data_IF_199924525075
#
_entry.id   IF_199924525075
#
_cell.length_a   1.000
_cell.length_b   1.000
_cell.length_c   1.000
_cell.angle_alpha   90.00
_cell.angle_beta   90.00
_cell.angle_gamma   90.00
#
_symmetry.space_group_name_H-M   'P 1'
#
loop_
_entity.id
_entity.type
_entity.pdbx_description
1 polymer ?
#
# COMPACT_ATOMS: atom_id res chain seq x y z
N UNK A 1 0.59 13.20 30.59
CA UNK A 1 -0.15 12.47 28.72
C UNK A 1 0.50 12.29 27.80
N UNK A 2 0.41 11.74 27.06
CA UNK A 2 1.53 11.46 25.87
C UNK A 2 1.37 12.78 24.91
N UNK A 3 2.55 13.48 24.26
CA UNK A 3 2.29 14.38 23.14
C UNK A 3 1.81 14.33 21.67
N UNK A 4 1.31 15.15 20.96
CA UNK A 4 1.18 14.40 20.07
C UNK A 4 2.11 13.94 19.00
N UNK A 5 3.64 14.23 19.28
CA UNK A 5 3.88 13.54 18.30
C UNK A 5 4.29 12.31 18.89
N UNK A 6 4.18 12.14 20.49
CA UNK A 6 4.12 10.40 20.88
C UNK A 6 2.82 9.61 20.16
N UNK A 7 2.14 9.94 20.22
CA UNK A 7 0.61 9.46 19.84
C UNK A 7 1.01 8.65 18.31
N UNK A 8 1.29 9.87 17.12
CA UNK A 8 1.45 9.58 15.82
C UNK A 8 2.43 8.68 15.57
N UNK A 9 3.54 8.22 16.41
CA UNK A 9 4.67 7.57 16.19
C UNK A 9 4.70 6.53 16.39
N UNK A 10 3.44 5.95 17.28
CA UNK A 10 3.37 4.68 18.81
C UNK A 10 2.41 3.81 17.66
N UNK A 11 2.91 3.22 16.66
CA UNK A 11 1.92 2.26 16.13
C UNK A 11 0.97 1.48 16.53
N UNK A 12 0.73 1.05 17.87
CA UNK A 12 -0.07 0.80 18.89
C UNK A 12 -1.48 2.01 19.08
N UNK A 13 -1.25 3.04 18.52
CA UNK A 13 -2.61 3.83 18.21
C UNK A 13 -3.34 3.95 17.04
N UNK A 14 -2.54 3.42 16.52
CA UNK A 14 -3.45 2.99 14.90
C UNK A 14 -4.36 1.90 15.08
N UNK A 15 -4.33 0.96 16.17
CA UNK A 15 -5.14 0.10 16.68
C UNK A 15 -6.91 0.70 17.10
N UNK A 16 -6.49 1.71 17.85
CA UNK A 16 -7.78 2.09 18.13
C UNK A 16 -8.14 3.47 17.17
N UNK A 17 -7.40 3.95 15.94
CA UNK A 17 -8.11 4.41 15.03
C UNK A 17 -7.15 5.62 14.83
N UNK A 18 -7.33 6.24 13.18
CA UNK A 18 -6.44 7.18 13.12
C UNK A 18 -6.35 8.76 13.70
N UNK A 19 -4.81 8.95 14.25
CA UNK A 19 -4.95 10.04 15.64
C UNK A 19 -5.07 11.33 14.65
N UNK A 20 -6.59 11.85 13.97
CA UNK A 20 -7.09 13.11 13.05
C UNK A 20 -6.49 14.02 14.18
N UNK A 21 -7.25 14.11 15.16
CA UNK A 21 -7.01 15.12 16.32
C UNK A 21 -5.84 15.85 16.45
N UNK A 22 -4.50 14.70 16.64
CA UNK A 22 -2.90 14.95 16.84
C UNK A 22 -2.63 15.28 15.58
N UNK A 23 -3.36 14.68 14.22
CA UNK A 23 -2.72 15.57 12.93
C UNK A 23 -3.03 16.46 12.70
N UNK A 24 -4.16 17.28 13.11
CA UNK A 24 -4.98 18.71 13.02
C UNK A 24 -3.97 19.02 13.60
N UNK A 25 -3.99 18.87 15.34
CA UNK A 25 -3.24 20.01 15.68
C UNK A 25 -1.49 20.44 15.05
N UNK A 26 -1.42 19.22 15.05
CA UNK A 26 0.43 19.17 14.26
C UNK A 26 0.37 20.04 13.61
N UNK A 27 -0.44 20.11 12.30
CA UNK A 27 -0.52 20.77 11.18
C UNK A 27 -0.80 22.10 11.12
N UNK A 28 -1.96 22.60 12.52
CA UNK A 28 -2.59 23.88 12.20
C UNK A 28 -0.80 24.50 12.73
N UNK A 29 -0.41 23.97 13.61
CA UNK A 29 0.68 24.72 14.70
C UNK A 29 1.93 24.47 13.78
N UNK A 30 2.46 24.28 12.87
CA UNK A 30 3.58 24.25 12.43
C UNK A 30 3.34 23.36 10.89
N UNK A 31 3.66 24.18 9.48
CA UNK A 31 4.00 23.33 8.21
C UNK A 31 4.64 22.00 8.33
N UNK A 32 5.76 22.01 9.23
CA UNK A 32 7.24 20.59 9.46
C UNK A 32 7.72 21.53 10.74
N UNK A 33 7.81 20.50 11.65
CA UNK A 33 7.67 19.96 12.66
C UNK A 33 8.94 19.27 13.14
N UNK A 34 9.46 18.70 14.21
CA UNK A 34 10.37 17.94 14.91
C UNK A 34 9.46 17.06 15.27
N UNK A 35 9.93 15.58 15.09
CA UNK A 35 9.67 14.38 15.70
C UNK A 35 9.91 13.34 16.27
N UNK A 36 10.42 13.46 17.51
CA UNK A 36 11.72 12.62 18.18
C UNK A 36 11.00 11.29 18.17
N UNK A 37 12.24 10.30 17.69
CA UNK A 37 11.84 8.53 17.56
C UNK A 37 12.00 8.55 18.93
N UNK A 38 11.35 7.13 18.81
CA UNK A 38 11.15 6.29 20.31
C UNK A 38 11.35 5.22 20.16
N UNK A 39 11.95 4.57 21.41
CA UNK A 39 11.84 3.31 21.49
C UNK A 39 10.31 2.22 21.14
N UNK A 40 10.25 1.60 19.93
CA UNK A 40 8.99 0.50 19.75
C UNK A 40 9.65 -0.66 20.30
N UNK A 41 8.84 -1.45 21.20
CA UNK A 41 8.68 -2.99 21.18
C UNK A 41 10.36 -3.21 21.89
N UNK A 42 10.48 -2.30 22.40
CA UNK A 42 12.32 -2.44 23.16
C UNK A 42 13.38 -2.48 22.18
N UNK A 43 12.67 -1.82 20.77
CA UNK A 43 14.14 -1.70 19.93
C UNK A 43 14.08 0.30 19.84
N UNK A 44 15.28 0.36 20.30
CA UNK A 44 15.87 1.92 19.68
C UNK A 44 15.95 2.13 18.49
N UNK A 45 15.37 3.15 18.30
CA UNK A 45 15.22 4.31 17.10
C UNK A 45 15.97 5.21 16.96
N UNK A 46 15.91 6.47 15.90
CA UNK A 46 16.96 7.23 15.46
C UNK A 46 16.57 8.21 16.20
N UNK A 47 17.51 9.47 16.46
CA UNK A 47 17.05 10.79 16.88
C UNK A 47 15.62 11.31 16.47
N UNK A 48 14.96 11.33 16.09
CA UNK A 48 13.80 11.83 15.08
C UNK A 48 13.94 12.10 13.83
N UNK A 49 12.92 13.01 13.63
CA UNK A 49 12.99 13.79 11.96
C UNK A 49 12.10 14.64 11.55
N UNK A 50 11.93 15.54 10.24
CA UNK A 50 11.45 16.41 10.20
C UNK A 50 10.04 15.95 9.77
N UNK A 51 8.58 15.99 10.38
CA UNK A 51 7.53 15.55 10.26
C UNK A 51 6.99 16.96 8.75
N UNK A 52 6.32 16.52 7.85
CA UNK A 52 5.76 17.67 6.83
C UNK A 52 4.41 17.15 7.03
N UNK A 53 3.60 18.22 7.25
CA UNK A 53 2.13 18.35 7.61
C UNK A 53 1.16 18.02 6.80
N UNK A 54 1.59 19.61 6.13
CA UNK A 54 0.68 20.65 4.91
C UNK A 54 1.17 20.12 3.76
N UNK A 55 -0.13 19.98 2.85
CA UNK A 55 -0.19 19.69 1.15
C UNK A 55 0.56 20.23 0.33
N UNK A 56 0.56 21.57 0.22
CA UNK A 56 1.69 22.33 -0.13
C UNK A 56 3.21 21.92 0.35
N UNK A 57 3.72 21.72 1.00
CA UNK A 57 5.04 21.38 1.61
C UNK A 57 5.39 19.84 1.87
N UNK A 58 4.14 19.12 1.22
CA UNK A 58 4.41 17.84 1.18
C UNK A 58 4.53 17.40 -0.34
N UNK A 59 3.88 18.20 -1.12
CA UNK A 59 4.02 18.60 -2.86
C UNK A 59 4.89 18.77 -3.42
N UNK A 60 6.01 19.85 -2.40
CA UNK A 60 7.45 21.03 -2.54
C UNK A 60 8.64 19.59 -2.24
N UNK A 61 8.09 18.70 -1.17
CA UNK A 61 9.11 17.90 -1.04
C UNK A 61 9.31 16.80 -1.82
N UNK A 62 8.09 16.06 -2.42
CA UNK A 62 8.53 15.62 -3.45
C UNK A 62 8.45 15.19 -4.59
N UNK A 63 8.27 16.58 -5.13
CA UNK A 63 8.77 17.55 -6.35
C UNK A 63 10.47 17.43 -6.53
N UNK A 64 11.29 17.16 -5.15
CA UNK A 64 12.86 17.45 -5.38
C UNK A 64 13.50 16.47 -4.79
N UNK A 65 13.83 15.62 -5.58
CA UNK A 65 14.50 14.69 -5.39
C UNK A 65 15.86 14.81 -5.20
N UNK A 66 16.49 16.17 -5.91
CA UNK A 66 18.04 16.46 -5.48
C UNK A 66 18.05 17.47 -4.08
N UNK A 67 16.88 17.74 -3.67
CA UNK A 67 17.03 17.93 -1.96
C UNK A 67 16.78 17.24 -0.71
N UNK A 68 15.80 16.26 -1.63
CA UNK A 68 14.41 15.46 -0.85
C UNK A 68 14.99 13.76 -1.27
N UNK A 69 15.79 13.08 -0.91
CA UNK A 69 16.26 11.86 -1.97
C UNK A 69 15.79 10.84 -1.28
N UNK A 70 15.30 9.45 -2.11
CA UNK A 70 14.44 8.43 -1.50
C UNK A 70 15.61 7.55 -1.19
N UNK A 71 16.99 7.20 -2.53
CA UNK A 71 17.82 6.76 -2.05
C UNK A 71 19.12 7.02 -0.85
N UNK A 72 19.25 8.13 -0.21
CA UNK A 72 19.63 7.83 1.35
C UNK A 72 19.55 7.11 2.27
N UNK A 73 17.61 6.73 2.47
CA UNK A 73 17.82 6.34 3.00
C UNK A 73 16.59 4.89 2.74
N UNK A 74 15.87 4.61 3.48
CA UNK A 74 14.72 3.90 3.34
C UNK A 74 13.12 4.50 3.12
N UNK A 75 11.97 4.11 2.67
CA UNK A 75 10.92 4.81 2.37
C UNK A 75 9.84 5.07 3.90
N UNK A 76 10.81 4.13 4.88
CA UNK A 76 9.68 4.04 6.39
C UNK A 76 10.66 5.16 7.04
N UNK A 77 10.04 5.20 7.92
CA UNK A 77 11.09 5.93 9.29
C UNK A 77 12.10 5.34 9.89
N UNK A 78 12.44 4.43 9.81
CA UNK A 78 13.57 3.19 10.46
C UNK A 78 13.82 2.81 9.28
N UNK A 79 15.81 2.62 9.22
CA UNK A 79 16.18 2.28 8.37
C UNK A 79 16.28 0.64 8.28
N UNK A 80 16.76 -0.13 7.55
CA UNK A 80 17.11 -1.38 7.97
C UNK A 80 18.02 -1.76 8.94
N UNK A 81 18.21 -2.93 9.73
CA UNK A 81 18.95 -2.66 11.00
C UNK A 81 21.18 -3.02 10.20
N UNK A 82 20.75 -3.52 9.56
CA UNK A 82 22.38 -3.34 8.36
C UNK A 82 22.41 -2.69 7.55
N UNK A 83 23.96 -1.74 7.41
CA UNK A 83 24.29 -1.30 5.81
C UNK A 83 24.03 -1.87 5.02
N UNK A 84 24.51 -3.26 4.64
CA UNK A 84 24.35 -4.16 4.00
C UNK A 84 22.43 -4.33 3.31
N UNK A 85 21.83 -4.88 3.90
CA UNK A 85 21.10 -4.78 4.21
C UNK A 85 19.49 -3.15 3.48
N UNK A 86 20.43 -2.01 4.22
CA UNK A 86 19.80 -0.50 3.57
C UNK A 86 20.62 -0.54 2.10
N UNK A 87 22.18 -0.81 2.08
CA UNK A 87 22.39 -0.83 0.68
C UNK A 87 21.48 -1.58 -0.51
N UNK A 88 21.12 -2.92 -0.03
CA UNK A 88 19.60 -3.62 -0.68
C UNK A 88 18.98 -3.29 -1.56
N UNK A 89 18.53 -2.66 -0.04
CA UNK A 89 16.70 -1.70 -0.42
C UNK A 89 17.01 -0.99 -1.26
N UNK A 90 18.11 0.13 -1.19
CA UNK A 90 18.13 0.86 -2.41
C UNK A 90 18.21 0.61 -3.72
N UNK A 91 18.04 -0.91 -4.10
CA UNK A 91 18.13 -1.24 -5.47
C UNK A 91 16.79 -1.49 -5.75
N UNK A 92 15.68 -1.15 -5.20
CA UNK A 92 14.44 -1.09 -5.13
C UNK A 92 14.31 0.34 -6.03
N UNK A 93 13.47 0.07 -7.27
CA UNK A 93 12.77 1.66 -8.01
C UNK A 93 12.39 2.78 -6.55
N UNK A 94 11.55 1.99 -5.61
CA UNK A 94 11.19 2.82 -4.69
C UNK A 94 12.60 3.44 -3.96
N UNK A 95 13.08 3.21 -3.56
CA UNK A 95 14.33 3.93 -3.35
C UNK A 95 15.35 4.26 -3.60
N UNK A 96 14.94 4.74 -5.19
CA UNK A 96 16.23 5.33 -6.06
C UNK A 96 15.42 7.04 -6.49
N UNK A 97 16.37 7.48 -6.53
CA UNK A 97 16.66 8.95 -7.53
C UNK A 97 16.35 9.16 -9.19
N UNK A 98 15.88 9.96 -9.54
CA UNK A 98 16.14 9.73 -10.98
C UNK A 98 18.38 10.62 -11.36
N UNK A 99 19.00 10.00 -12.25
CA UNK A 99 18.38 9.55 -13.34
C UNK A 99 17.94 7.73 -13.08
N UNK A 100 18.33 7.55 -11.95
CA UNK A 100 18.36 5.90 -12.22
C UNK A 100 16.59 4.92 -12.30
N UNK A 101 16.10 6.03 -10.81
CA UNK A 101 14.44 6.28 -10.76
C UNK A 101 13.62 5.85 -12.36
N UNK A 102 14.45 6.85 -12.92
CA UNK A 102 13.56 7.15 -14.12
C UNK A 102 13.72 5.85 -15.59
N UNK A 103 14.84 5.27 -15.13
CA UNK A 103 15.36 4.61 -16.26
C UNK A 103 14.64 3.43 -15.84
N UNK A 104 14.54 2.51 -14.65
CA UNK A 104 13.33 1.68 -14.46
C UNK A 104 11.99 1.84 -14.31
N UNK A 105 11.99 2.85 -14.38
CA UNK A 105 10.06 3.72 -14.59
C UNK A 105 9.87 3.16 -15.94
N UNK A 106 10.66 3.82 -17.00
CA UNK A 106 10.41 3.79 -18.42
C UNK A 106 10.65 2.27 -18.54
N UNK A 107 11.12 1.27 -18.22
CA UNK A 107 11.04 -0.04 -18.25
C UNK A 107 9.48 -0.50 -17.84
N UNK A 108 9.07 -0.42 -17.18
CA UNK A 108 7.36 -1.07 -16.41
C UNK A 108 6.57 0.11 -16.80
N UNK A 109 6.28 0.68 -16.98
CA UNK A 109 5.17 2.52 -17.26
C UNK A 109 4.78 1.59 -18.53
N UNK A 110 5.01 0.98 -19.40
CA UNK A 110 4.18 0.16 -20.36
C UNK A 110 2.77 -0.53 -19.89
N UNK A 111 3.37 -0.79 -19.07
CA UNK A 111 2.12 -1.85 -18.54
C UNK A 111 1.42 -1.72 -17.80
N UNK A 112 1.25 -0.24 -17.63
CA UNK A 112 0.39 0.55 -16.49
C UNK A 112 -0.45 1.63 -17.18
N UNK A 113 -0.02 1.87 -18.71
CA UNK A 113 -0.79 2.92 -19.56
C UNK A 113 -2.37 2.86 -19.71
N UNK A 114 -3.33 3.73 -20.12
CA UNK A 114 -4.54 3.68 -19.77
C UNK A 114 -4.68 2.57 -20.92
N UNK A 115 -4.51 2.87 -22.00
CA UNK A 115 -4.59 1.11 -23.11
C UNK A 115 -4.73 -0.23 -21.93
N UNK A 116 -3.61 -0.26 -21.52
CA UNK A 116 -3.04 -1.17 -20.55
C UNK A 116 -4.14 -1.72 -19.87
N UNK A 117 -4.77 -1.03 -18.97
CA UNK A 117 -5.32 -1.20 -17.86
C UNK A 117 -6.91 -1.75 -18.38
N UNK A 118 -7.31 -0.25 -19.64
CA UNK A 118 -8.55 -0.99 -19.94
C UNK A 118 -9.05 -2.59 -21.20
N UNK A 119 -7.53 -2.69 -21.15
CA UNK A 119 -7.14 -4.39 -21.46
C UNK A 119 -8.01 -5.41 -20.14
N UNK A 120 -7.67 -4.75 -18.93
CA UNK A 120 -7.76 -5.57 -17.55
C UNK A 120 -8.96 -5.39 -16.99
N UNK A 121 -9.64 -4.13 -17.58
CA UNK A 121 -10.81 -3.66 -16.99
C UNK A 121 -11.51 -4.16 -16.99
N UNK A 122 -12.33 -5.45 -17.79
CA UNK A 122 -13.35 -5.87 -17.86
C UNK A 122 -13.52 -7.73 -17.09
N UNK A 123 -12.07 -8.01 -16.95
CA UNK A 123 -11.57 -8.78 -16.26
C UNK A 123 -11.76 -8.71 -14.95
N UNK A 124 -11.10 -7.28 -14.47
CA UNK A 124 -11.41 -6.50 -13.06
C UNK A 124 -13.15 -6.80 -12.22
N UNK A 125 -13.91 -6.06 -13.72
CA UNK A 125 -15.24 -6.23 -13.54
C UNK A 125 -16.17 -7.55 -13.28
N UNK A 126 -15.35 -8.51 -13.99
CA UNK A 126 -16.15 -10.23 -13.65
C UNK A 126 -15.38 -10.91 -12.29
N UNK A 127 -14.27 -10.25 -11.45
CA UNK A 127 -14.02 -10.52 -10.78
C UNK A 127 -14.39 -10.26 -9.66
N UNK A 128 -14.87 -8.91 -9.80
CA UNK A 128 -15.27 -7.91 -8.80
C UNK A 128 -16.72 -8.38 -8.06
N UNK A 129 -17.45 -8.81 -9.42
CA UNK A 129 -18.93 -9.51 -9.52
C UNK A 129 -18.95 -11.09 -9.03
N UNK A 130 -18.15 -11.41 -9.58
CA UNK A 130 -17.98 -13.17 -8.97
C UNK A 130 -17.36 -13.30 -7.15
N UNK A 131 -16.54 -12.18 -6.77
CA UNK A 131 -16.14 -12.01 -5.71
C UNK A 131 -17.50 -11.56 -4.63
N UNK A 132 -18.31 -10.44 -4.79
CA UNK A 132 -19.81 -10.49 -4.64
C UNK A 132 -20.70 -11.58 -4.47
N UNK A 133 -20.85 -12.04 -5.29
CA UNK A 133 -21.94 -13.12 -5.85
C UNK A 133 -20.97 -14.33 -4.96
N UNK A 134 -19.75 -14.90 -4.20
CA UNK A 134 -19.08 -15.43 -3.31
C UNK A 134 -19.42 -15.12 -2.36
N UNK A 135 -19.30 -14.40 -1.68
CA UNK A 135 -19.55 -13.73 -0.61
C UNK A 135 -21.01 -13.65 -0.42
N UNK A 136 -22.39 -13.05 -1.45
CA UNK A 136 -23.32 -13.44 -0.99
C UNK A 136 -24.14 -14.79 -0.38
N UNK A 137 -23.73 -15.91 -1.48
CA UNK A 137 -23.84 -17.27 -1.39
C UNK A 137 -23.34 -18.29 -0.48
N UNK A 138 -21.90 -17.44 0.44
CA UNK A 138 -21.69 -18.56 1.34
C UNK A 138 -21.83 -17.83 2.01
N UNK A 139 -22.75 -16.48 2.55
CA UNK A 139 -22.92 -16.37 3.88
C UNK A 139 -24.63 -17.06 4.11
N UNK A 140 -24.80 -17.40 5.46
CA UNK A 140 -25.60 -18.23 5.77
C UNK A 140 -26.60 -17.28 6.45
N UNK A 141 -26.25 -15.79 7.27
CA UNK A 141 -26.83 -14.76 7.85
C UNK A 141 -26.74 -13.86 7.19
N UNK A 142 -26.15 -13.67 5.98
CA UNK A 142 -25.84 -12.30 5.36
C UNK A 142 -25.45 -11.53 5.83
N UNK A 143 -23.99 -11.97 6.69
CA UNK A 143 -23.18 -11.19 7.13
C UNK A 143 -21.91 -11.94 6.29
N UNK A 144 -20.55 -11.02 6.72
CA UNK A 144 -19.64 -11.37 6.06
C UNK A 144 -17.94 -10.44 6.83
N UNK A 145 -16.75 -10.77 6.35
CA UNK A 145 -15.84 -10.13 7.11
C UNK A 145 -15.25 -9.30 5.46
N UNK A 146 -15.44 -8.16 5.41
CA UNK A 146 -15.23 -7.58 4.06
C UNK A 146 -13.81 -7.31 3.60
N UNK A 147 -13.17 -7.48 5.16
CA UNK A 147 -11.79 -7.50 4.83
C UNK A 147 -10.90 -8.29 4.16
N UNK A 148 -11.60 -9.85 4.52
CA UNK A 148 -11.28 -11.02 3.61
C UNK A 148 -11.85 -10.90 2.30
N UNK A 149 -13.37 -10.59 2.16
CA UNK A 149 -13.51 -10.82 0.82
C UNK A 149 -13.11 -9.31 -0.13
N UNK A 150 -12.66 -8.33 0.17
CA UNK A 150 -11.91 -7.63 -0.69
C UNK A 150 -11.07 -7.40 -0.91
N UNK A 151 -9.73 -8.43 0.17
CA UNK A 151 -8.23 -9.01 -0.60
C UNK A 151 -8.16 -9.68 -1.63
N UNK A 152 -9.28 -10.76 -1.98
CA UNK A 152 -9.16 -11.09 -2.82
C UNK A 152 -9.21 -10.76 -4.88
N UNK A 153 -9.62 -9.53 -4.84
CA UNK A 153 -9.65 -8.35 -5.44
C UNK A 153 -7.89 -8.02 -5.83
N UNK A 154 -7.54 -7.62 -5.12
CA UNK A 154 -5.97 -6.32 -5.66
C UNK A 154 -4.79 -7.41 -5.85
N UNK A 155 -4.93 -8.95 -5.29
CA UNK A 155 -4.40 -9.84 -5.37
C UNK A 155 -4.51 -10.87 -6.73
N UNK A 156 -5.67 -11.24 -6.84
CA UNK A 156 -5.98 -11.59 -8.20
C UNK A 156 -5.54 -10.64 -9.73
N UNK A 157 -6.07 -9.75 -9.42
CA UNK A 157 -5.29 -8.75 -10.42
C UNK A 157 -3.73 -8.53 -10.56
N UNK A 158 -3.21 -8.22 -9.44
CA UNK A 158 -1.95 -7.93 -9.59
C UNK A 158 -1.34 -9.37 -10.03
N UNK A 159 -1.76 -10.94 -9.77
CA UNK A 159 -1.29 -12.15 -10.11
C UNK A 159 -1.39 -12.31 -11.95
N UNK A 160 -2.33 -11.68 -12.25
CA UNK A 160 -2.71 -11.34 -13.96
C UNK A 160 -1.25 -10.70 -14.35
N UNK A 161 -1.03 -9.15 -13.91
CA UNK A 161 -0.27 -8.20 -14.13
C UNK A 161 1.29 -8.69 -13.93
N UNK A 162 1.72 -9.35 -13.26
CA UNK A 162 3.21 -10.14 -12.93
C UNK A 162 3.32 -11.67 -14.03
N UNK A 163 1.75 -11.83 -13.99
CA UNK A 163 2.05 -12.95 -15.22
C UNK A 163 2.10 -14.45 -14.07
N UNK A 164 1.85 -14.05 -12.99
CA UNK A 164 2.00 -15.38 -11.54
C UNK A 164 0.58 -16.42 -11.89
N UNK A 165 0.84 -17.61 -11.91
CA UNK A 165 -0.46 -18.41 -12.21
C UNK A 165 -1.38 -18.11 -11.08
N UNK A 166 -2.48 -18.27 -11.26
CA UNK A 166 -3.79 -17.48 -10.38
C UNK A 166 -3.25 -18.71 -8.85
N UNK A 167 -3.52 -19.75 -9.29
CA UNK A 167 -3.18 -20.87 -7.84
C UNK A 167 -2.28 -20.67 -7.26
N UNK A 168 -0.82 -19.65 -7.44
CA UNK A 168 0.13 -19.17 -6.80
C UNK A 168 -0.26 -18.25 -5.78
N UNK A 169 -1.10 -17.09 -6.31
CA UNK A 169 -1.55 -16.04 -5.83
C UNK A 169 -1.55 -15.94 -4.37
N UNK A 170 -2.06 -16.91 -3.61
CA UNK A 170 -2.13 -16.48 -2.59
C UNK A 170 -0.78 -16.25 -1.45
N UNK A 171 0.53 -16.78 -2.72
CA UNK A 171 1.84 -16.50 -1.77
C UNK A 171 1.92 -14.99 -1.80
N UNK A 172 1.38 -14.25 -2.68
CA UNK A 172 1.41 -12.77 -2.71
C UNK A 172 0.99 -11.96 -1.58
N UNK A 173 -0.09 -12.76 -1.34
CA UNK A 173 -0.98 -12.22 -0.39
C UNK A 173 0.02 -12.35 1.39
N UNK A 174 0.78 -13.40 1.28
CA UNK A 174 1.55 -14.19 2.90
C UNK A 174 2.81 -13.44 2.43
N UNK A 175 3.25 -12.85 1.41
CA UNK A 175 4.63 -12.09 1.15
C UNK A 175 4.01 -10.59 1.60
N UNK A 176 3.06 -9.58 1.44
CA UNK A 176 2.76 -8.69 1.40
C UNK A 176 2.44 -8.28 2.74
N UNK A 177 1.90 -9.37 3.66
CA UNK A 177 1.27 -9.67 4.77
C UNK A 177 2.85 -9.37 5.67
N UNK A 178 3.61 -10.02 5.53
CA UNK A 178 4.91 -9.91 6.31
C UNK A 178 5.72 -9.31 6.13
N UNK A 179 5.70 -8.60 5.27
CA UNK A 179 6.67 -7.40 4.67
C UNK A 179 6.21 -6.32 5.37
N UNK A 180 4.84 -5.94 5.14
CA UNK A 180 3.90 -4.69 5.61
C UNK A 180 3.27 -4.86 6.63
N UNK A 181 3.04 -5.91 7.40
CA UNK A 181 2.73 -6.15 8.37
C UNK A 181 3.27 -6.49 10.18
N UNK A 182 4.77 -6.44 9.38
CA UNK A 182 5.40 -7.08 10.43
C UNK A 182 5.36 -6.16 12.12
N UNK A 183 4.52 -5.03 11.83
CA UNK A 183 4.34 -4.40 13.37
C UNK A 183 2.98 -5.27 13.95
N UNK A 184 2.17 -5.77 13.05
CA UNK A 184 0.91 -6.56 13.89
C UNK A 184 1.52 -8.38 13.93
N UNK A 185 1.14 -8.44 15.02
CA UNK A 185 1.46 -10.36 15.47
C UNK A 185 0.46 -11.24 14.56
N UNK A 186 -0.72 -10.55 14.18
CA UNK A 186 -1.20 -11.41 13.62
C UNK A 186 -0.75 -11.82 12.06
N UNK A 187 -0.29 -10.60 11.62
CA UNK A 187 0.46 -10.68 10.17
C UNK A 187 1.17 -10.95 10.48
N UNK A 188 2.28 -10.59 10.90
CA UNK A 188 3.54 -11.27 11.19
C UNK A 188 3.37 -13.04 11.43
N UNK A 189 2.70 -13.77 12.35
CA UNK A 189 2.43 -14.75 12.08
C UNK A 189 1.63 -15.56 11.30
N UNK A 190 1.05 -15.26 10.10
CA UNK A 190 0.41 -15.63 8.90
C UNK A 190 1.12 -17.01 8.82
N UNK A 191 0.33 -18.07 8.92
CA UNK A 191 0.79 -19.64 8.19
C UNK A 191 0.13 -19.72 7.21
N UNK A 192 0.91 -20.34 6.20
CA UNK A 192 -0.09 -20.68 4.73
C UNK A 192 -0.31 -22.47 5.14
N UNK A 193 -1.41 -22.28 5.41
CA UNK A 193 -2.46 -23.44 5.46
C UNK A 193 -2.81 -24.10 4.96
N UNK A 194 -2.67 -23.96 3.52
CA UNK A 194 -3.38 -24.78 2.24
C UNK A 194 -2.50 -24.62 1.33
N UNK A 195 -1.75 -25.64 0.80
CA UNK A 195 -0.48 -25.31 -0.59
C UNK A 195 -0.89 -26.68 -1.23
N UNK A 196 -2.44 -26.99 -1.39
CA UNK A 196 -2.79 -28.43 -1.80
C UNK A 196 -3.49 -27.51 -2.89
N UNK A 197 -2.45 -28.06 -4.44
CA UNK A 197 -2.53 -27.49 -5.84
C UNK A 197 -1.58 -26.18 -6.43
N UNK A 198 -0.87 -26.59 -5.21
CA UNK A 198 0.82 -25.48 -5.30
C UNK A 198 1.63 -26.40 -6.51
N UNK A 199 1.79 -25.20 -7.89
CA UNK A 199 2.63 -25.19 -8.67
C UNK A 199 4.32 -26.01 -8.10
N UNK A 200 4.83 -26.57 -8.96
CA UNK A 200 6.04 -26.44 -8.62
C UNK A 200 6.94 -25.33 -8.19
N UNK A 201 6.67 -23.97 -8.99
CA UNK A 201 7.56 -22.77 -8.39
C UNK A 201 6.78 -22.30 -6.89
N UNK A 202 5.74 -22.83 -6.68
CA UNK A 202 5.25 -22.50 -5.75
C UNK A 202 6.03 -23.49 -4.21
N UNK A 203 5.81 -24.51 -4.51
CA UNK A 203 6.63 -26.09 -3.37
C UNK A 203 8.29 -25.32 -3.67
N UNK A 204 8.92 -24.63 -4.51
CA UNK A 204 10.35 -24.67 -4.69
C UNK A 204 9.89 -23.09 -3.60
N UNK A 205 9.78 -22.46 -3.82
CA UNK A 205 9.54 -21.45 -2.60
C UNK A 205 9.48 -21.68 -1.02
N UNK A 206 8.22 -22.43 -0.83
CA UNK A 206 7.45 -22.73 -0.16
C UNK A 206 9.20 -23.61 0.99
N UNK A 207 9.31 -24.44 0.35
CA UNK A 207 11.14 -25.43 1.00
C UNK A 207 12.08 -24.26 1.57
N UNK A 208 11.53 -22.96 0.87
CA UNK A 208 12.83 -22.14 1.64
C UNK A 208 12.32 -20.81 2.61
N UNK A 209 11.12 -21.18 2.38
CA UNK A 209 10.61 -20.16 3.84
C UNK A 209 10.80 -20.36 5.14
N UNK A 210 11.39 -18.48 5.35
CA UNK A 210 11.96 -18.94 6.82
C UNK A 210 11.09 -19.22 7.71
N UNK A 211 11.47 -19.95 8.75
CA UNK A 211 11.15 -20.14 10.18
C UNK A 211 11.34 -19.72 11.43
N UNK A 212 10.69 -19.15 12.20
CA UNK A 212 11.16 -18.97 13.88
C UNK A 212 12.67 -19.38 14.08
N UNK A 213 13.55 -18.29 14.59
CA UNK A 213 14.69 -18.55 15.28
C UNK A 213 14.51 -19.11 16.72
N UNK A 214 15.58 -19.73 17.38
CA UNK A 214 15.72 -20.40 18.47
C UNK A 214 15.16 -19.45 19.77
N UNK A 215 14.87 -18.88 19.40
CA UNK A 215 14.04 -17.19 20.16
C UNK A 215 12.80 -17.11 20.16
N UNK A 216 12.39 -17.71 19.03
CA UNK A 216 10.67 -17.67 18.33
C UNK A 216 11.05 -16.45 18.07
N UNK A 217 11.69 -16.04 17.08
CA UNK A 217 11.65 -14.51 16.09
C UNK A 217 11.79 -14.79 15.05
N UNK A 218 10.70 -13.84 14.30
CA UNK A 218 11.17 -14.40 12.52
C UNK A 218 12.48 -13.61 12.15
N UNK A 219 12.54 -13.90 11.14
CA UNK A 219 13.74 -12.74 10.19
C UNK A 219 13.14 -11.79 9.98
N UNK A 220 13.67 -10.61 9.55
CA UNK A 220 13.06 -9.09 9.59
C UNK A 220 12.51 -9.42 7.98
N UNK A 221 11.20 -9.67 7.41
CA UNK A 221 10.64 -9.53 6.45
C UNK A 221 11.09 -8.67 5.12
N UNK A 222 11.65 -7.39 6.06
CA UNK A 222 12.23 -6.31 4.87
C UNK A 222 13.65 -6.20 4.14
N UNK A 223 14.35 -7.20 4.82
CA UNK A 223 15.59 -7.82 4.49
C UNK A 223 15.59 -9.06 3.39
N UNK A 224 16.58 -9.09 2.33
CA UNK A 224 16.64 -9.89 1.49
C UNK A 224 16.58 -11.76 2.15
N UNK A 225 17.45 -11.57 3.43
CA UNK A 225 16.89 -12.66 4.44
C UNK A 225 15.86 -12.98 5.09
N UNK A 226 14.87 -12.59 5.08
CA UNK A 226 13.88 -12.45 5.33
C UNK A 226 12.69 -12.93 4.86
N UNK A 227 12.83 -13.06 3.48
CA UNK A 227 11.99 -13.70 2.29
C UNK A 227 12.44 -14.07 1.39
N UNK A 228 13.55 -15.20 1.24
CA UNK A 228 13.93 -15.96 0.73
C UNK A 228 13.08 -16.73 -0.32
N UNK A 229 11.80 -17.17 0.05
CA UNK A 229 10.90 -17.73 -0.51
C UNK A 229 10.26 -17.10 -1.51
N UNK A 230 10.23 -15.56 -1.59
CA UNK A 230 9.81 -14.83 -2.72
C UNK A 230 11.22 -14.55 -3.81
N UNK A 231 11.97 -14.51 -3.38
CA UNK A 231 12.98 -14.81 -4.85
C UNK A 231 13.43 -15.99 -4.88
N UNK A 232 13.00 -16.91 -4.64
CA UNK A 232 12.84 -18.45 -5.08
C UNK A 232 12.00 -18.36 -6.37
N UNK A 233 11.04 -17.87 -5.60
CA UNK A 233 9.62 -17.78 -6.88
C UNK A 233 9.69 -16.91 -7.66
N UNK A 234 10.29 -15.55 -7.40
CA UNK A 234 11.03 -14.94 -8.79
C UNK A 234 11.63 -15.69 -9.82
N UNK A 235 12.80 -16.53 -9.36
CA UNK A 235 13.68 -16.80 -10.30
C UNK A 235 13.18 -18.11 -10.74
N UNK A 236 12.14 -18.89 -9.94
CA UNK A 236 11.50 -20.31 -10.88
C UNK A 236 10.54 -19.68 -11.94
N UNK A 237 10.06 -18.64 -12.03
CA UNK A 237 8.50 -17.67 -12.46
C UNK A 237 9.69 -17.46 -13.89
N UNK A 238 10.67 -16.91 -13.59
CA UNK A 238 11.56 -16.06 -14.71
C UNK A 238 11.96 -17.22 -15.52
N UNK A 239 12.49 -18.23 -14.79
CA UNK A 239 12.43 -19.52 -15.71
C UNK A 239 11.13 -20.13 -16.76
N UNK A 240 10.22 -19.79 -16.30
CA UNK A 240 8.95 -20.02 -17.10
C UNK A 240 8.87 -19.58 -17.83
N UNK A 241 8.68 -17.78 -17.69
CA UNK A 241 8.57 -16.61 -18.45
C UNK A 241 10.01 -16.77 -19.67
N UNK A 242 10.93 -17.25 -19.61
CA UNK A 242 12.03 -17.33 -20.75
C UNK A 242 11.62 -18.59 -21.52
N UNK A 243 11.06 -19.40 -21.43
CA UNK A 243 10.38 -20.70 -22.28
C UNK A 243 9.34 -20.22 -22.89
N UNK A 244 8.21 -19.36 -22.30
CA UNK A 244 7.14 -19.48 -22.42
C UNK A 244 6.50 -17.52 -21.92
N UNK A 245 7.08 -16.41 -22.66
CA UNK A 245 7.32 -14.99 -23.00
C UNK A 245 5.62 -14.82 -22.95
N UNK A 246 5.03 -14.00 -21.90
CA UNK A 246 4.17 -13.27 -22.41
C UNK A 246 3.67 -11.77 -22.44
N UNK A 247 2.30 -11.50 -22.32
CA UNK A 247 2.12 -10.17 -22.25
C UNK A 247 2.50 -9.34 -20.42
N UNK A 248 2.89 -9.60 -19.89
CA UNK A 248 3.00 -9.42 -18.04
C UNK A 248 4.37 -8.87 -17.99
N UNK A 249 4.67 -8.42 -16.76
CA UNK A 249 5.30 -7.15 -16.16
C UNK A 249 6.36 -8.47 -16.19
N UNK A 250 6.79 -9.23 -15.55
CA UNK A 250 7.64 -10.11 -15.59
C UNK A 250 8.48 -11.25 -16.96
N UNK A 251 8.00 -11.00 -18.12
CA UNK A 251 8.51 -11.15 -19.73
C UNK A 251 8.49 -9.94 -19.90
N UNK A 252 7.99 -8.82 -19.49
CA UNK A 252 8.93 -7.30 -20.36
C UNK A 252 9.97 -7.31 -19.15
N UNK A 253 10.08 -7.46 -17.86
CA UNK A 253 11.20 -7.33 -16.87
C UNK A 253 12.22 -8.36 -17.28
N UNK A 254 12.21 -9.71 -18.04
CA UNK A 254 12.93 -10.06 -18.31
C UNK A 254 13.88 -9.73 -19.99
N UNK A 255 12.99 -9.58 -20.60
CA UNK A 255 13.58 -8.47 -22.05
C UNK A 255 14.37 -8.08 -22.22
N UNK A 256 14.46 -7.00 -20.54
CA UNK A 256 15.41 -6.06 -20.27
C UNK A 256 16.45 -6.84 -19.73
N UNK A 257 16.52 -7.86 -18.66
CA UNK A 257 18.05 -8.45 -18.37
C UNK A 257 18.68 -8.96 -19.11
N UNK A 258 17.82 -9.64 -20.42
CA UNK A 258 18.78 -10.64 -21.67
C UNK A 258 19.20 -9.81 -22.19
N UNK A 259 19.08 -8.53 -22.81
CA UNK A 259 19.41 -7.08 -23.16
C UNK A 259 19.94 -6.24 -22.08
N UNK A 260 20.85 -6.49 -21.22
CA UNK A 260 21.37 -5.57 -20.83
C UNK A 260 20.86 -4.22 -19.70
N UNK A 261 19.57 -4.24 -19.92
CA UNK A 261 19.04 -3.36 -19.59
C UNK A 261 18.40 -3.25 -17.65
N UNK A 262 18.27 -4.64 -17.07
CA UNK A 262 18.60 -4.51 -15.69
C UNK A 262 19.36 -5.46 -14.98
N UNK A 263 19.89 -5.57 -14.00
CA UNK A 263 20.52 -6.45 -13.51
C UNK A 263 19.74 -7.56 -12.50
N UNK A 264 20.25 -8.04 -12.04
CA UNK A 264 19.49 -9.94 -11.29
C UNK A 264 19.03 -8.38 -9.98
N UNK A 265 19.75 -8.27 -9.15
CA UNK A 265 19.21 -7.34 -8.19
C UNK A 265 18.08 -6.66 -8.45
N UNK A 266 18.12 -5.68 -9.42
CA UNK A 266 17.03 -4.50 -9.94
C UNK A 266 16.09 -6.04 -10.14
N UNK A 267 16.15 -6.82 -10.61
CA UNK A 267 15.14 -7.57 -11.28
C UNK A 267 14.44 -8.01 -9.57
N UNK A 268 14.85 -8.81 -8.83
CA UNK A 268 14.42 -9.13 -7.59
C UNK A 268 13.87 -8.35 -6.80
N UNK A 269 14.49 -7.12 -6.68
CA UNK A 269 13.43 -6.18 -6.10
C UNK A 269 12.44 -5.31 -6.62
N UNK A 270 12.76 -5.55 -8.19
CA UNK A 270 11.18 -5.33 -8.79
C UNK A 270 10.29 -6.14 -8.74
N UNK A 271 10.43 -7.36 -8.64
CA UNK A 271 9.69 -8.24 -8.42
C UNK A 271 9.00 -7.94 -6.87
N UNK A 272 9.77 -8.00 -6.01
CA UNK A 272 9.73 -7.61 -4.54
C UNK A 272 8.48 -5.97 -4.45
N UNK A 273 8.78 -5.61 -5.27
CA UNK A 273 8.11 -3.67 -5.20
C UNK A 273 6.54 -4.35 -5.53
N UNK A 274 6.62 -4.91 -6.58
CA UNK A 274 4.93 -5.39 -7.20
C UNK A 274 4.66 -6.42 -6.54
N UNK A 275 4.46 -7.44 -5.62
CA UNK A 275 4.32 -8.87 -5.25
C UNK A 275 3.96 -7.54 -3.77
N UNK A 276 4.67 -6.85 -3.03
CA UNK A 276 4.38 -6.36 -1.95
C UNK A 276 3.48 -4.79 -2.53
N UNK A 277 4.15 -3.81 -2.85
CA UNK A 277 3.15 -2.64 -2.93
C UNK A 277 1.06 -2.56 -3.95
N UNK A 278 1.76 -3.76 -4.74
CA UNK A 278 0.23 -3.86 -5.38
C UNK A 278 -0.74 -4.55 -4.77
N UNK A 279 -0.23 -5.07 -3.28
CA UNK A 279 -1.53 -5.65 -2.65
C UNK A 279 -2.03 -4.94 -1.49
N UNK A 280 -1.15 -4.97 -0.73
CA UNK A 280 -1.37 -4.49 0.82
C UNK A 280 -2.41 -2.86 0.12
N UNK A 281 -1.80 -1.95 -0.44
CA UNK A 281 -2.59 -1.10 0.06
C UNK A 281 -3.83 -0.80 -0.47
N UNK A 282 -4.15 -1.47 -1.85
CA UNK A 282 -5.60 -1.90 -2.10
C UNK A 282 -6.43 -2.61 -1.36
N UNK A 283 -5.95 -3.64 -0.43
CA UNK A 283 -6.59 -4.83 0.38
C UNK A 283 -7.10 -3.49 1.64
N UNK A 284 -5.96 -2.53 1.80
CA UNK A 284 -6.52 -1.60 3.08
C UNK A 284 -7.26 -0.56 2.56
N UNK A 285 -6.90 0.03 1.27
CA UNK A 285 -8.20 0.97 0.37
C UNK A 285 -9.64 0.29 0.20
N UNK A 286 -9.91 -0.52 -0.12
CA UNK A 286 -11.39 -0.85 -0.64
C UNK A 286 -12.32 -1.27 1.03
N UNK A 287 -11.55 -1.78 1.93
CA UNK A 287 -11.91 -1.87 3.45
C UNK A 287 -12.74 -0.70 4.07
N UNK A 288 -11.50 0.58 3.56
CA UNK A 288 -11.12 1.85 4.17
C UNK A 288 -12.84 2.78 3.13
N UNK A 289 -12.88 2.37 2.30
CA UNK A 289 -13.79 3.00 1.55
C UNK A 289 -15.44 2.29 2.06
N UNK A 290 -15.66 1.26 1.84
CA UNK A 290 -16.49 0.17 3.16
C UNK A 290 -16.78 1.18 4.43
N UNK A 291 -15.68 1.07 4.97
CA UNK A 291 -15.73 1.63 6.26
C UNK A 291 -16.49 2.79 5.98
N UNK A 292 -15.87 4.02 5.55
CA UNK A 292 -16.25 5.61 5.22
C UNK A 292 -18.02 5.18 4.56
N UNK A 293 -18.58 4.25 3.60
CA UNK A 293 -20.10 3.98 3.46
C UNK A 293 -20.34 4.02 4.58
N UNK A 294 -20.27 2.83 5.40
CA UNK A 294 -20.44 2.46 7.25
C UNK A 294 -21.20 3.51 8.17
N UNK A 295 -20.22 4.75 8.50
CA UNK A 295 -20.24 5.85 8.69
C UNK A 295 -21.48 6.61 8.36
N UNK A 296 -21.14 6.91 6.68
CA UNK A 296 -21.98 7.38 5.85
C UNK A 296 -23.37 7.27 4.84
N UNK A 297 -24.16 6.06 6.13
CA UNK A 297 -25.21 5.33 4.87
C UNK A 297 -26.05 6.13 3.81
N UNK A 298 -26.07 7.56 3.94
CA UNK A 298 -26.40 8.76 3.25
C UNK A 298 -25.86 8.93 1.78
N UNK A 299 -24.07 8.50 1.85
CA UNK A 299 -23.26 8.26 0.70
C UNK A 299 -23.51 7.29 -0.19
N UNK A 300 -23.86 5.92 0.39
CA UNK A 300 -23.69 4.83 -0.29
C UNK A 300 -25.36 5.08 -0.77
N UNK A 301 -26.31 5.81 -0.79
CA UNK A 301 -27.60 6.01 -1.35
C UNK A 301 -27.73 6.85 -2.32
N UNK A 302 -26.35 7.81 -2.51
CA UNK A 302 -26.09 8.80 -3.11
C UNK A 302 -25.58 7.87 -4.46
N UNK A 303 -24.47 7.04 -4.26
CA UNK A 303 -23.64 6.24 -5.09
C UNK A 303 -24.52 4.98 -5.94
N UNK A 304 -25.98 4.62 -4.96
CA UNK A 304 -26.98 3.70 -6.22
C UNK A 304 -27.90 4.55 -6.54
N UNK A 305 -28.23 6.03 -6.20
CA UNK A 305 -28.69 6.39 -6.99
C UNK A 305 -28.43 7.44 -8.58
N UNK A 306 -27.12 7.63 -8.28
CA UNK A 306 -26.20 8.25 -9.80
C UNK A 306 -24.54 7.52 -9.28
N UNK A 307 -24.39 6.22 -9.97
CA UNK A 307 -23.58 5.67 -10.56
C UNK A 307 -22.42 6.33 -11.30
N UNK A 308 -22.52 7.46 -11.77
CA UNK A 308 -21.62 8.20 -12.62
C UNK A 308 -20.47 9.03 -11.48
N UNK A 309 -20.76 8.95 -10.01
CA UNK A 309 -20.07 9.47 -8.97
C UNK A 309 -19.11 8.56 -8.62
N UNK A 310 -18.90 7.31 -8.85
CA UNK A 310 -18.09 6.26 -8.96
C UNK A 310 -16.58 6.85 -8.99
N UNK A 311 -16.07 7.38 -10.21
CA UNK A 311 -14.81 7.24 -10.00
C UNK A 311 -14.38 8.50 -9.58
N UNK A 312 -15.24 9.26 -9.29
CA UNK A 312 -15.02 10.50 -8.06
C UNK A 312 -14.93 10.37 -6.24
N UNK A 313 -15.75 9.22 -6.62
CA UNK A 313 -15.78 8.58 -5.22
C UNK A 313 -14.86 7.66 -5.26
N UNK A 314 -14.28 6.73 -5.67
CA UNK A 314 -13.50 6.41 -6.00
C UNK A 314 -11.65 7.02 -5.00
N UNK A 315 -11.55 8.42 -5.53
CA UNK A 315 -10.44 9.69 -5.22
C UNK A 315 -10.98 10.35 -4.13
N UNK A 316 -12.62 10.28 -3.60
CA UNK A 316 -12.78 10.65 -2.35
C UNK A 316 -12.30 9.38 -0.71
N UNK A 317 -12.45 8.07 -1.57
CA UNK A 317 -12.33 7.27 -0.46
C UNK A 317 -10.91 7.03 -0.33
N UNK A 318 -10.05 7.24 -1.35
CA UNK A 318 -8.54 7.17 -1.12
C UNK A 318 -8.11 8.21 -0.32
N UNK A 319 -8.65 9.60 -0.47
CA UNK A 319 -8.25 10.91 -0.01
C UNK A 319 -8.43 10.51 1.42
N UNK A 320 -9.98 10.05 1.99
CA UNK A 320 -10.15 10.49 3.48
C UNK A 320 -9.59 9.15 4.36
N UNK A 321 -9.29 7.76 3.62
CA UNK A 321 -9.25 6.96 4.15
C UNK A 321 -7.59 7.23 4.20
N UNK A 322 -6.55 7.27 3.26
CA UNK A 322 -5.43 7.62 2.91
C UNK A 322 -4.66 5.90 3.61
N UNK A 323 -4.33 5.17 2.65
CA UNK A 323 -3.61 3.38 2.71
C UNK A 323 -2.66 3.53 3.15
N UNK A 324 -1.89 4.37 2.93
CA UNK A 324 -0.54 5.02 3.27
C UNK A 324 -0.47 6.28 3.95
N UNK A 325 0.19 6.04 5.15
CA UNK A 325 -0.05 7.12 6.08
C UNK A 325 1.45 8.25 5.66
N UNK A 326 2.46 7.39 5.14
CA UNK A 326 3.51 8.60 5.52
C UNK A 326 4.67 7.94 4.38
N UNK A 327 5.61 8.88 3.61
CA UNK A 327 6.71 8.51 3.13
C UNK A 327 7.69 9.07 3.91
N UNK A 328 8.87 8.94 3.90
CA UNK A 328 10.29 9.31 4.32
C UNK A 328 11.34 9.57 3.35
N UNK A 329 11.95 10.71 2.84
CA UNK A 329 12.67 11.39 2.38
C UNK A 329 13.82 11.11 3.81
N UNK A 330 15.10 12.01 2.57
CA UNK A 330 16.66 11.92 3.55
C UNK A 330 17.14 13.54 2.89
N UNK A 331 17.25 14.47 3.29
CA UNK A 331 18.21 15.87 3.01
C UNK A 331 19.39 15.63 2.34
N UNK A 332 19.84 15.73 0.87
CA UNK A 332 21.00 15.71 0.45
C UNK A 332 21.85 17.18 1.16
N UNK A 333 21.43 17.73 1.17
CA UNK A 333 22.30 19.15 1.86
C UNK A 333 21.60 19.71 2.93
N UNK A 334 22.68 20.59 3.51
CA UNK A 334 21.84 21.58 4.58
C UNK A 334 20.71 22.85 3.42
N UNK A 335 19.72 22.62 4.05
CA UNK A 335 18.58 23.14 3.31
C UNK A 335 17.36 23.57 4.33
N UNK A 336 16.31 24.72 3.67
CA UNK A 336 15.15 25.28 4.17
C UNK A 336 13.62 24.55 3.38
N UNK A 337 12.58 24.27 4.94
CA UNK A 337 11.55 23.90 4.58
C UNK A 337 10.41 24.70 5.62
N UNK A 338 9.73 25.63 4.34
CA UNK A 338 8.65 26.25 5.57
C UNK A 338 9.38 27.33 6.77
N UNK A 339 10.85 27.50 6.15
CA UNK A 339 11.23 28.01 7.59
C UNK A 339 11.80 27.31 8.41
N UNK A 340 11.95 26.61 8.34
CA UNK A 340 12.61 24.99 9.31
C UNK A 340 13.81 25.05 8.58
N UNK A 341 15.24 24.77 9.60
CA UNK A 341 16.36 24.23 8.71
C UNK A 341 16.66 23.06 8.79
N UNK A 342 16.73 22.18 7.87
CA UNK A 342 16.82 20.79 7.61
C UNK A 342 18.15 20.44 7.52
N UNK A 343 19.35 19.78 8.24
CA UNK A 343 20.98 19.73 8.18
C UNK A 343 20.34 18.27 6.66
N UNK A 344 21.82 18.30 6.31
CA UNK A 344 21.90 16.84 5.11
C UNK A 344 21.97 15.79 6.43
N UNK A 345 21.86 14.73 5.49
CA UNK A 345 21.19 13.23 6.43
C UNK A 345 20.14 13.45 7.07
N UNK A 346 19.56 14.79 6.87
CA UNK A 346 17.94 14.76 8.79
C UNK A 346 17.11 13.85 7.71
N UNK A 347 16.48 12.82 8.19
CA UNK A 347 14.69 12.42 8.08
C UNK A 347 13.95 13.42 7.70
N UNK A 348 13.07 13.09 6.34
CA UNK A 348 12.02 14.28 6.07
C UNK A 348 10.53 13.19 5.52
N UNK A 349 9.79 13.19 6.76
CA UNK A 349 9.03 12.43 6.90
C UNK A 349 7.52 12.91 6.31
N UNK A 350 7.05 12.63 5.33
CA UNK A 350 5.94 13.77 4.39
C UNK A 350 4.34 13.15 4.97
N UNK A 351 3.85 13.22 5.53
CA UNK A 351 2.57 12.88 5.96
C UNK A 351 1.30 12.98 4.98
N UNK A 352 0.70 12.36 4.61
CA UNK A 352 -0.20 12.38 3.21
C UNK A 352 -1.87 12.08 4.19
N UNK A 353 -1.78 10.84 5.21
CA UNK A 353 -3.00 11.52 5.51
C UNK A 353 -3.03 12.84 6.14
N UNK A 354 -2.38 13.20 6.75
CA UNK A 354 -2.26 14.76 7.16
C UNK A 354 -3.00 15.49 6.07
N UNK A 355 -1.78 16.15 4.60
CA UNK A 355 -1.87 16.33 3.70
C UNK A 355 -3.40 16.29 3.20
N UNK A 356 -3.95 15.30 3.51
CA UNK A 356 -5.38 14.81 2.60
C UNK A 356 -6.40 15.66 3.21
N UNK A 357 -6.04 15.81 4.37
CA UNK A 357 -6.71 16.87 5.34
C UNK A 357 -7.24 18.29 5.49
N UNK A 358 -5.76 18.40 4.83
CA UNK A 358 -5.64 20.12 4.73
C UNK A 358 -6.61 20.71 4.29
N UNK A 359 -7.28 21.72 5.21
CA UNK A 359 -8.40 22.93 4.61
C UNK A 359 -8.29 23.74 3.93
N UNK A 360 -6.75 23.76 3.61
CA UNK A 360 -6.76 24.84 2.90
C UNK A 360 -6.40 24.24 1.10
N UNK A 361 -6.83 22.93 0.88
CA UNK A 361 -7.17 22.43 -0.20
C UNK A 361 -8.56 21.71 -0.41
N UNK A 362 -8.85 21.48 0.62
CA UNK A 362 -10.50 20.80 0.67
C UNK A 362 -11.06 21.35 1.71
N UNK A 363 -12.06 21.69 1.03
CA UNK A 363 -12.79 22.40 1.98
C UNK A 363 -13.81 21.37 2.56
N UNK A 364 -14.14 21.57 4.19
CA UNK A 364 -14.62 20.48 5.14
C UNK A 364 -13.79 19.50 5.46
N UNK A 365 -12.31 19.21 4.83
CA UNK A 365 -12.06 18.00 4.88
C UNK A 365 -12.35 16.81 5.83
N UNK A 366 -12.47 17.31 6.18
CA UNK A 366 -13.11 15.84 7.45
C UNK A 366 -14.32 15.10 7.41
N UNK A 367 -15.34 15.69 6.25
CA UNK A 367 -16.63 15.16 5.82
C UNK A 367 -16.34 14.34 4.44
N UNK A 368 -16.84 13.03 4.81
CA UNK A 368 -16.48 12.14 3.49
C UNK A 368 -18.00 12.75 2.57
N UNK A 369 -17.44 12.96 1.23
CA UNK A 369 -18.73 13.07 0.73
C UNK A 369 -18.25 12.54 -1.36
N UNK A 370 -18.69 11.72 -0.97
CA UNK A 370 -18.56 11.00 -2.90
C UNK A 370 -18.73 11.57 -3.95
N UNK A 371 -19.64 12.89 -3.77
CA UNK A 371 -19.28 14.05 -4.77
C UNK A 371 -18.49 15.07 -5.09
N UNK A 372 -17.24 14.91 -3.77
CA UNK A 372 -16.39 15.77 -3.92
C UNK A 372 -15.26 15.26 -5.01
N UNK A 373 -14.80 16.93 -5.54
CA UNK A 373 -13.73 16.92 -6.39
C UNK A 373 -12.20 16.58 -5.41
N UNK A 374 -12.14 15.30 -5.56
CA UNK A 374 -10.79 14.82 -4.55
C UNK A 374 -9.84 14.64 -4.99
N UNK A 375 -9.37 15.03 -6.82
CA UNK A 375 -8.52 14.32 -7.28
C UNK A 375 -7.06 15.14 -7.14
N UNK A 376 -6.82 15.87 -6.18
CA UNK A 376 -5.75 16.25 -5.65
C UNK A 376 -5.02 16.01 -4.27
N UNK A 377 -5.60 14.99 -3.97
CA UNK A 377 -5.18 13.94 -2.89
C UNK A 377 -3.61 13.36 -3.27
N UNK A 378 -3.00 13.38 -2.27
CA UNK A 378 -1.60 12.92 -2.07
C UNK A 378 -1.63 10.99 -1.53
N UNK A 379 -2.67 10.32 -2.06
CA UNK A 379 -2.61 9.09 -1.44
C UNK A 379 -1.93 8.08 -2.25
N UNK A 380 -1.85 8.65 -3.72
CA UNK A 380 -0.88 7.99 -4.61
C UNK A 380 0.91 8.72 -5.08
N UNK A 381 0.63 9.69 -3.95
CA UNK A 381 1.98 10.76 -3.95
C UNK A 381 2.05 11.32 -5.03
N UNK A 382 3.47 12.31 -5.16
CA UNK A 382 3.61 13.03 -6.20
C UNK A 382 4.94 13.43 -6.49
N UNK A 383 5.19 13.97 -7.63
CA UNK A 383 6.48 14.21 -8.55
C UNK A 383 6.94 12.45 -9.11
N UNK A 384 8.12 12.22 -9.28
CA UNK A 384 8.79 11.27 -9.68
C UNK A 384 8.33 10.00 -9.31
N UNK A 385 7.65 9.77 -7.88
CA UNK A 385 7.36 8.60 -7.58
C UNK A 385 5.97 8.64 -7.34
N UNK A 386 5.27 9.30 -8.15
CA UNK A 386 3.98 9.28 -8.31
C UNK A 386 3.64 7.75 -8.33
N UNK A 387 2.25 7.09 -8.14
CA UNK A 387 1.94 6.06 -7.57
C UNK A 387 1.74 5.49 -9.77
N UNK A 388 2.34 4.31 -10.15
CA UNK A 388 2.64 3.65 -11.06
C UNK A 388 1.52 2.89 -11.46
N UNK A 389 0.52 2.45 -10.46
CA UNK A 389 -0.67 1.70 -10.47
C UNK A 389 -1.95 2.35 -9.99
N UNK A 390 -1.75 3.92 -10.15
CA UNK A 390 -2.94 4.98 -9.51
C UNK A 390 -4.40 4.30 -10.70
N UNK A 391 -4.17 4.43 -11.46
CA UNK A 391 -5.43 3.97 -12.33
C UNK A 391 -5.59 2.44 -12.14
N UNK A 392 -5.17 1.57 -11.95
CA UNK A 392 -5.41 0.21 -12.11
C UNK A 392 -6.10 -0.05 -10.74
N UNK A 393 -5.53 0.56 -9.94
CA UNK A 393 -5.96 0.79 -8.69
C UNK A 393 -7.69 1.30 -7.99
N UNK A 394 -7.57 2.99 -8.86
CA UNK A 394 -9.00 3.51 -9.09
C UNK A 394 -10.02 2.33 -10.09
N UNK A 395 -9.56 1.84 -10.73
CA UNK A 395 -10.70 0.92 -11.59
C UNK A 395 -11.02 -0.19 -10.95
N UNK A 396 -10.18 -0.73 -9.55
CA UNK A 396 -10.40 -1.94 -8.54
C UNK A 396 -11.49 -1.58 -7.72
N UNK A 397 -11.12 -0.31 -7.41
CA UNK A 397 -12.51 0.31 -6.32
C UNK A 397 -13.69 0.37 -6.37
N UNK A 398 -13.62 0.85 -8.56
CA UNK A 398 -14.84 1.25 -9.29
C UNK A 398 -15.75 0.21 -9.21
N UNK A 399 -14.94 -1.15 -9.46
CA UNK A 399 -15.61 -2.37 -10.47
C UNK A 399 -16.15 -2.90 -9.12
N UNK A 400 -15.32 -2.59 -7.47
CA UNK A 400 -15.89 -3.13 -6.50
C UNK A 400 -17.15 -3.22 -5.98
N UNK A 401 -16.93 -1.53 -5.67
CA UNK A 401 -18.24 -0.41 -5.36
C UNK A 401 -19.32 -1.17 -6.27
N UNK A 402 -19.32 -1.03 -7.59
CA UNK A 402 -20.06 -1.14 -8.09
C UNK A 402 -20.97 -1.95 -8.11
N UNK A 403 -19.75 -3.72 -8.41
CA UNK A 403 -20.58 -4.83 -8.17
C UNK A 403 -21.64 -4.83 -6.80
N UNK A 404 -20.97 -4.20 -5.75
CA UNK A 404 -21.51 -4.55 -4.39
C UNK A 404 -23.46 -3.70 -4.48
N UNK A 405 -23.27 -2.52 -5.03
CA UNK A 405 -24.16 -1.50 -5.55
C UNK A 405 -24.85 -2.33 -5.95
N UNK A 406 -24.92 -3.38 -7.20
CA UNK A 406 -25.57 -4.36 -8.04
C UNK A 406 -26.32 -5.16 -6.80
N UNK A 407 -26.20 -5.55 -6.28
CA UNK A 407 -26.64 -6.48 -5.52
C UNK A 407 -26.83 -6.64 -4.16
N UNK A 408 -26.72 -5.21 -3.46
CA UNK A 408 -27.19 -4.96 -1.97
C UNK A 408 -27.88 -3.57 -2.39
N UNK A 409 -28.95 -3.46 -1.30
CA UNK A 409 -29.68 -1.75 -1.34
C UNK A 409 -28.65 -1.28 -0.06
N UNK A 410 -28.56 -2.13 0.70
CA UNK A 410 -27.91 -1.09 1.78
C UNK A 410 -27.24 -2.37 2.66
N UNK A 411 -25.82 -1.59 3.18
CA UNK A 411 -25.10 -2.28 3.97
C UNK A 411 -25.04 -1.74 5.65
N UNK A 412 -24.45 -2.45 6.83
CA UNK A 412 -24.64 -2.25 7.70
C UNK A 412 -23.29 -2.50 8.70
N UNK A 413 -22.70 -2.26 9.67
CA UNK A 413 -21.71 -3.05 10.10
C UNK A 413 -22.39 -4.05 10.96
N UNK A 414 -21.63 -4.79 10.85
CA UNK A 414 -22.22 -5.99 11.91
C UNK A 414 -21.03 -6.67 13.48
N UNK A 415 -20.14 -5.91 13.55
CA UNK A 415 -19.18 -5.92 14.64
C UNK A 415 -18.48 -4.47 14.48
N UNK A 416 -17.71 -4.87 15.63
CA UNK A 416 -16.34 -3.41 15.74
C UNK A 416 -14.89 -3.92 14.55
N UNK A 417 -14.53 -2.87 13.64
CA UNK A 417 -13.30 -3.31 13.05
C UNK A 417 -12.23 -3.34 13.94
N UNK A 418 -11.71 -4.49 13.36
CA UNK A 418 -9.76 -4.57 13.91
C UNK A 418 -9.06 -4.35 12.94
N UNK A 419 -8.58 -2.93 13.63
CA UNK A 419 -7.21 -2.44 12.93
C UNK A 419 -6.30 -3.14 12.70
N UNK A 420 -5.43 -3.12 11.60
CA UNK A 420 -3.93 -3.54 11.84
C UNK A 420 -2.72 -2.67 12.79
N UNK A 421 -2.27 -2.69 13.42
CA UNK A 421 -1.01 -2.24 14.46
C UNK A 421 0.11 -1.63 13.06
N UNK A 422 -0.13 -0.55 13.51
CA UNK A 422 0.84 0.10 11.97
C UNK A 422 1.10 1.35 12.03
N UNK A 423 2.22 2.33 12.51
CA UNK A 423 2.31 3.81 11.78
C UNK A 423 2.47 4.22 10.57
N UNK A 424 2.62 3.07 9.67
CA UNK A 424 2.99 3.43 8.55
C UNK A 424 1.78 3.04 7.24
N UNK A 425 0.85 1.73 7.64
CA UNK A 425 -0.08 1.65 6.96
C UNK A 425 -1.71 1.50 7.75
N UNK A 426 -2.22 2.01 7.07
CA UNK A 426 -4.15 2.30 7.62
C UNK A 426 -4.72 1.57 7.01
N UNK A 427 -4.89 0.52 7.76
CA UNK A 427 -5.37 -0.89 7.10
C UNK A 427 -6.28 -1.49 8.34
N UNK A 428 -7.05 -2.32 7.82
CA UNK A 428 -8.34 -2.87 8.45
C UNK A 428 -8.20 -4.52 8.46
N UNK A 429 -8.24 -5.02 9.39
CA UNK A 429 -7.83 -6.60 8.98
C UNK A 429 -9.24 -7.67 9.44
N UNK A 430 -10.30 -7.02 9.50
CA UNK A 430 -11.46 -7.42 9.84
C UNK A 430 -12.52 -6.44 9.88
N UNK A 431 -13.28 -6.52 9.16
CA UNK A 431 -14.42 -5.58 9.09
C UNK A 431 -15.76 -6.66 8.98
N UNK A 432 -16.79 -6.66 10.11
CA UNK A 432 -17.75 -7.64 9.76
C UNK A 432 -19.01 -6.74 9.67
N UNK A 433 -19.38 -6.97 8.30
CA UNK A 433 -21.16 -6.32 7.97
C UNK A 433 -21.78 -7.17 7.17
N UNK A 434 -22.99 -7.08 7.63
CA UNK A 434 -24.23 -7.54 7.00
C UNK A 434 -24.76 -6.74 6.13
N UNK A 435 -26.13 -6.89 5.37
CA UNK A 435 -26.65 -6.59 3.97
C UNK A 435 -27.89 -6.85 3.42
N UNK A 436 -28.47 -6.23 3.01
CA UNK A 436 -29.97 -6.32 2.66
C UNK A 436 -29.85 -6.09 0.76
N UNK A 437 -29.98 -7.48 0.35
CA UNK A 437 -30.03 -7.96 -1.09
C UNK A 437 -31.21 -6.66 -2.23
N UNK A 438 -30.79 -6.73 -2.73
CA UNK A 438 -31.84 -6.11 -3.99
C UNK A 438 -32.97 -7.16 -4.47
#
# INVERSE_FOLDING_TARGET
MATDEQVIYDPQTYQTGMPYEELTRLREAAPVSWVPERSVDGVEHGPGYWAVWRHAEVKYALKRPQLFSSELGATQIRDPATPEDLAYTRKSMLNMDPPEHSRLRRIVSRSFTPRAVDRLRERIVERARLIVDQMIDGATDRTADFAKVAADLPVWTLADVLGVPQTDRYLMFDWASRVIGFQDPEYAAISLTDATGATPMAKAALAVRPSPGPDGTMPDPRTRGGIPDLYAYAHELAAEKRRAPGEDIMSLMLSQVDGDGLSTDEFENMFWLFAVAGNETLRNGIPGGMYALLHHPEQWQRLAADRSLLPGAADEMLRWWTPVIHFRRTATEDTELAGQRIAAGDKVVVYFASANRDPRVFDDPDTFDVGRSAGDHLSFGHGPHYCLGSMLGKAQLVAMFDALLDRLVEVRAAGEPQRLRSNFQHGIKHLPISWTLR
#
